data_IF_823705790906
#
_entry.id   IF_823705790906
#
_cell.length_a   1.000
_cell.length_b   1.000
_cell.length_c   1.000
_cell.angle_alpha   90.00
_cell.angle_beta   90.00
_cell.angle_gamma   90.00
#
_symmetry.space_group_name_H-M   'P 1'
#
loop_
_entity.id
_entity.type
_entity.pdbx_description
1 polymer ?
#
# COMPACT_ATOMS: atom_id res chain seq x y z
N UNK A 1 -5.33 -8.24 7.60
CA UNK A 1 -6.08 -8.10 8.76
C UNK A 1 -7.85 -8.33 8.17
N UNK A 2 -8.25 -8.87 6.64
CA UNK A 2 -9.19 -8.39 6.19
C UNK A 2 -9.36 -10.46 6.29
N UNK A 3 -7.89 -11.05 5.52
CA UNK A 3 -8.13 -12.43 4.99
C UNK A 3 -8.09 -12.95 6.40
N UNK A 4 -7.53 -12.63 7.65
CA UNK A 4 -7.38 -13.33 9.02
C UNK A 4 -9.17 -12.62 9.62
N UNK A 5 -9.93 -12.19 8.88
CA UNK A 5 -11.06 -11.79 9.61
C UNK A 5 -11.90 -12.65 8.75
N UNK A 6 -11.69 -13.31 7.73
CA UNK A 6 -12.43 -13.70 6.87
C UNK A 6 -13.12 -12.98 5.58
N UNK A 7 -12.86 -11.63 5.38
CA UNK A 7 -13.48 -10.97 4.85
C UNK A 7 -12.83 -10.23 3.62
N UNK A 8 -11.86 -11.37 2.82
CA UNK A 8 -10.95 -10.63 1.96
C UNK A 8 -11.69 -10.24 0.80
N UNK A 9 -12.56 -9.82 0.42
CA UNK A 9 -13.67 -9.99 -0.93
C UNK A 9 -13.84 -8.50 -0.19
N UNK A 10 -14.18 -7.72 0.79
CA UNK A 10 -14.89 -6.49 1.46
C UNK A 10 -13.80 -5.71 0.82
N UNK A 11 -14.06 -4.67 0.01
CA UNK A 11 -13.22 -3.47 -0.08
C UNK A 11 -12.59 -3.03 1.59
N UNK A 12 -11.34 -1.77 1.60
CA UNK A 12 -11.31 -1.24 2.01
C UNK A 12 -11.16 0.16 2.05
N UNK A 13 -11.51 1.22 2.91
CA UNK A 13 -11.68 2.29 2.22
C UNK A 13 -10.21 3.27 2.27
N UNK A 14 -10.04 4.14 1.34
CA UNK A 14 -8.62 5.13 0.81
C UNK A 14 -9.73 6.53 0.90
N UNK A 15 -9.13 7.08 2.01
CA UNK A 15 -9.59 8.56 1.70
C UNK A 15 -8.09 9.32 0.85
N UNK A 16 -8.28 10.03 -0.27
CA UNK A 16 -7.17 10.95 -1.12
C UNK A 16 -7.62 12.41 -0.52
N UNK A 17 -5.95 13.03 -0.91
CA UNK A 17 -5.69 14.37 0.28
C UNK A 17 -6.33 15.47 -0.69
N UNK A 18 -7.36 16.13 -0.52
CA UNK A 18 -7.73 17.41 -1.21
C UNK A 18 -7.53 19.02 -0.76
N UNK A 19 -7.63 19.38 -1.20
CA UNK A 19 -7.19 21.01 -0.54
C UNK A 19 -7.81 21.42 0.37
N UNK A 20 -8.83 20.66 0.90
CA UNK A 20 -9.74 21.38 2.06
C UNK A 20 -9.68 20.08 2.77
N UNK A 21 -9.22 19.20 2.93
CA UNK A 21 -9.14 18.02 3.37
C UNK A 21 -7.86 17.08 3.10
N UNK A 22 -6.46 18.11 3.49
CA UNK A 22 -5.30 17.50 3.17
C UNK A 22 -4.40 16.07 3.92
N UNK A 23 -5.35 15.02 4.08
CA UNK A 23 -5.28 13.98 4.58
C UNK A 23 -5.26 12.51 3.65
N UNK A 24 -4.30 11.74 3.74
CA UNK A 24 -4.41 10.20 2.98
C UNK A 24 -5.12 9.68 3.99
N UNK A 25 -5.98 8.69 4.08
CA UNK A 25 -6.15 8.06 4.98
C UNK A 25 -6.33 6.57 4.11
N UNK A 26 -6.01 5.28 5.33
CA UNK A 26 -6.49 4.15 5.05
C UNK A 26 -7.04 3.21 6.02
N UNK A 27 -8.58 2.90 5.70
CA UNK A 27 -9.14 2.54 6.66
C UNK A 27 -9.55 0.42 6.07
N UNK A 28 -8.91 -0.29 7.19
CA UNK A 28 -9.47 -1.54 7.15
C UNK A 28 -10.56 -1.78 8.09
N UNK A 29 -11.52 -2.77 7.87
CA UNK A 29 -12.23 -3.68 8.84
C UNK A 29 -11.62 -4.50 9.64
N UNK A 30 -9.96 -4.89 9.82
CA UNK A 30 -9.98 -5.95 9.98
C UNK A 30 -10.29 -6.04 11.40
N UNK A 31 -9.88 -7.05 12.86
CA UNK A 31 -9.71 -7.21 14.48
C UNK A 31 -9.58 -6.04 14.74
N UNK A 32 -8.78 -4.82 14.26
CA UNK A 32 -9.02 -3.78 15.26
C UNK A 32 -7.37 -4.20 15.78
N UNK A 33 -6.53 -2.98 16.80
CA UNK A 33 -5.38 -3.16 17.98
C UNK A 33 -6.20 -2.95 18.45
N UNK A 34 -5.55 -3.98 20.11
CA UNK A 34 -5.73 -3.24 20.84
C UNK A 34 -4.80 -2.34 21.51
N UNK A 35 -4.92 -1.47 22.94
CA UNK A 35 -3.78 -0.48 22.92
C UNK A 35 -2.29 -1.13 23.56
N UNK A 36 -2.19 -2.11 23.62
CA UNK A 36 -0.98 -3.14 24.10
C UNK A 36 -0.46 -3.63 22.67
N UNK A 37 -1.41 -3.72 21.73
CA UNK A 37 -0.67 -4.20 20.53
C UNK A 37 0.07 -3.16 19.93
N UNK A 38 -0.89 -1.87 19.64
CA UNK A 38 -0.60 -0.74 19.20
C UNK A 38 0.98 -0.30 19.58
N UNK A 39 0.88 -0.64 21.09
CA UNK A 39 1.82 -0.18 21.54
C UNK A 39 3.04 -0.90 21.38
N UNK A 40 3.56 -2.17 21.33
CA UNK A 40 4.01 -3.52 21.03
C UNK A 40 4.47 -2.88 19.37
N UNK A 41 3.48 -2.72 18.59
CA UNK A 41 3.58 -2.49 17.13
C UNK A 41 4.58 -1.53 16.66
N UNK A 42 4.46 -0.31 17.81
CA UNK A 42 4.93 0.98 16.92
C UNK A 42 5.69 1.66 17.89
N UNK A 43 6.23 1.06 19.34
CA UNK A 43 7.23 1.76 20.45
C UNK A 43 8.40 0.58 20.01
N UNK A 44 8.49 -0.32 19.59
CA UNK A 44 9.62 -1.27 18.82
C UNK A 44 10.61 -0.47 17.63
N UNK A 45 9.82 0.87 17.56
CA UNK A 45 10.81 1.08 16.02
C UNK A 45 11.84 1.21 15.85
N UNK A 46 12.54 2.19 17.55
CA UNK A 46 13.96 2.18 17.72
C UNK A 46 15.09 0.73 17.97
N UNK A 47 14.13 -0.56 17.90
CA UNK A 47 15.24 -1.66 18.24
C UNK A 47 14.97 -2.80 16.73
N UNK A 48 14.45 -2.43 15.81
CA UNK A 48 13.86 -3.26 14.96
C UNK A 48 14.73 -2.90 13.22
N UNK A 49 15.86 -1.91 13.31
CA UNK A 49 16.84 -2.23 12.22
C UNK A 49 17.40 -3.58 11.87
N UNK A 50 17.43 -4.86 12.61
CA UNK A 50 18.26 -6.11 11.85
C UNK A 50 17.35 -7.10 12.50
N UNK A 51 16.38 -7.47 11.51
CA UNK A 51 15.91 -8.68 11.10
C UNK A 51 15.50 -9.25 9.95
N UNK A 52 16.24 -8.87 8.96
CA UNK A 52 15.55 -9.64 7.66
C UNK A 52 14.82 -10.97 7.84
N UNK A 53 13.53 -11.80 7.44
CA UNK A 53 13.14 -12.43 6.95
C UNK A 53 11.90 -12.96 6.25
N UNK A 54 11.96 -13.10 4.88
CA UNK A 54 11.42 -12.71 4.13
C UNK A 54 10.12 -13.60 3.66
N UNK A 55 9.73 -14.24 5.15
CA UNK A 55 8.61 -15.14 5.06
C UNK A 55 6.93 -14.71 4.86
N UNK A 56 6.76 -13.84 5.20
CA UNK A 56 5.32 -13.11 5.08
C UNK A 56 5.23 -11.76 5.15
N UNK A 57 4.16 -11.59 4.12
CA UNK A 57 3.75 -10.16 3.83
C UNK A 57 3.02 -9.91 4.82
N UNK A 58 3.36 -8.81 5.36
CA UNK A 58 2.74 -8.00 6.54
C UNK A 58 3.14 -7.94 7.75
N UNK A 59 3.93 -9.07 8.48
CA UNK A 59 4.00 -9.26 9.82
C UNK A 59 5.35 -8.46 10.44
N UNK A 60 6.12 -7.63 9.53
CA UNK A 60 6.94 -6.94 10.20
C UNK A 60 6.73 -5.69 10.48
N UNK A 61 5.72 -4.86 10.73
CA UNK A 61 5.03 -3.49 10.71
C UNK A 61 5.82 -2.43 9.42
N UNK A 62 6.31 -2.90 8.49
CA UNK A 62 7.01 -2.35 7.69
C UNK A 62 5.25 -1.27 6.81
N UNK A 63 4.20 -1.71 6.53
CA UNK A 63 2.99 -0.91 6.56
C UNK A 63 2.83 0.22 7.63
N UNK A 64 3.05 -0.32 8.90
CA UNK A 64 3.08 1.00 10.17
C UNK A 64 3.90 2.62 9.73
N UNK A 65 5.43 1.49 9.36
CA UNK A 65 6.48 2.72 8.92
C UNK A 65 6.32 3.97 8.01
N UNK A 66 5.87 2.75 6.64
CA UNK A 66 5.99 4.00 5.42
C UNK A 66 5.13 5.23 5.69
N UNK A 67 4.98 5.45 6.47
CA UNK A 67 4.10 6.99 6.85
C UNK A 67 5.39 8.14 7.27
N UNK A 68 6.24 7.70 8.12
CA UNK A 68 7.21 8.43 8.13
C UNK A 68 8.55 8.26 7.51
N UNK A 69 8.28 7.46 6.03
CA UNK A 69 9.53 8.39 4.55
C UNK A 69 8.41 9.08 4.68
N UNK A 70 7.67 9.41 4.50
CA UNK A 70 7.10 11.22 3.83
C UNK A 70 6.46 12.01 5.00
N UNK A 71 6.27 12.15 6.33
CA UNK A 71 5.86 13.08 7.43
C UNK A 71 6.32 12.77 8.51
N UNK A 72 7.07 13.48 9.70
CA UNK A 72 7.43 13.55 10.93
C UNK A 72 6.10 13.31 11.96
N UNK A 73 5.15 12.88 11.46
CA UNK A 73 3.64 12.44 12.22
C UNK A 73 2.64 12.16 11.86
N UNK A 74 2.20 10.80 12.08
CA UNK A 74 0.96 10.64 11.85
C UNK A 74 -0.29 9.91 12.60
N UNK A 75 -1.22 10.00 12.41
CA UNK A 75 -2.48 9.77 13.07
C UNK A 75 -3.09 8.07 13.06
N UNK A 76 -3.27 7.53 14.49
CA UNK A 76 -3.58 6.05 13.79
C UNK A 76 -4.67 6.13 15.01
N UNK A 77 -6.12 5.53 14.34
CA UNK A 77 -7.67 5.14 15.00
C UNK A 77 -7.58 3.24 15.13
N UNK A 78 -7.32 3.18 16.25
CA UNK A 78 -8.22 1.80 16.15
C UNK A 78 -9.55 1.55 16.70
N UNK A 79 -10.32 0.73 16.43
CA UNK A 79 -11.43 0.53 16.72
C UNK A 79 -11.61 -1.20 17.25
N UNK A 80 -11.56 -1.37 18.49
CA UNK A 80 -12.03 -2.86 18.68
C UNK A 80 -12.81 -2.98 19.96
N UNK A 81 -13.71 -3.79 20.25
CA UNK A 81 -14.37 -4.55 21.14
C UNK A 81 -15.50 -3.34 20.99
N UNK A 82 -15.94 -2.68 20.52
CA UNK A 82 -16.72 -1.59 21.00
C UNK A 82 -16.37 -0.26 21.47
N UNK A 83 -14.20 -0.05 21.69
CA UNK A 83 -13.81 1.29 22.09
C UNK A 83 -12.65 1.71 21.05
N UNK A 84 -12.38 2.95 20.67
CA UNK A 84 -12.22 3.69 19.97
C UNK A 84 -10.50 4.40 20.72
N UNK A 85 -9.81 3.89 20.16
CA UNK A 85 -8.29 4.99 20.46
C UNK A 85 -7.96 5.21 19.68
N UNK A 86 -7.32 6.59 19.77
CA UNK A 86 -6.78 7.54 18.23
C UNK A 86 -5.54 8.10 19.00
N UNK A 87 -4.28 7.88 18.72
CA UNK A 87 -3.40 8.06 18.45
C UNK A 87 -2.76 8.70 17.91
N UNK A 88 -1.11 9.52 18.14
CA UNK A 88 -0.23 10.08 17.06
C UNK A 88 1.18 9.65 17.28
N UNK A 89 1.59 9.33 16.25
CA UNK A 89 2.93 8.69 15.63
C UNK A 89 3.28 9.44 15.58
N UNK A 90 4.72 9.97 16.11
CA UNK A 90 5.51 10.83 15.70
C UNK A 90 7.38 10.90 16.20
N UNK A 91 8.13 11.26 15.33
CA UNK A 91 9.38 11.34 15.50
C UNK A 91 9.78 12.56 16.33
N UNK A 92 10.86 12.06 17.55
CA UNK A 92 10.99 13.12 18.38
C UNK A 92 12.22 13.53 18.13
N UNK A 93 12.73 15.03 19.05
CA UNK A 93 14.19 15.75 18.62
C UNK A 93 14.89 14.33 18.90
N UNK A 94 15.55 13.12 19.39
CA UNK A 94 16.41 12.32 19.57
C UNK A 94 15.99 11.19 18.06
N UNK A 95 15.13 11.25 17.11
CA UNK A 95 14.98 10.73 15.69
C UNK A 95 14.24 9.41 16.38
N UNK A 96 13.94 9.55 17.41
CA UNK A 96 12.80 8.33 17.52
C UNK A 96 11.28 8.36 17.34
N UNK A 97 10.88 6.99 16.79
CA UNK A 97 9.68 7.22 16.40
C UNK A 97 8.78 6.98 18.28
N UNK A 98 7.78 7.74 18.34
CA UNK A 98 7.21 7.43 19.87
C UNK A 98 5.53 7.86 18.89
N UNK A 99 4.81 6.88 20.07
CA UNK A 99 3.21 6.97 20.06
C UNK A 99 2.51 7.37 21.27
N UNK A 100 1.76 8.59 21.31
CA UNK A 100 1.19 9.06 22.27
C UNK A 100 -0.14 8.77 22.07
N UNK A 101 -1.26 8.23 22.98
CA UNK A 101 -2.94 8.33 23.06
C UNK A 101 -3.25 9.63 23.30
N UNK A 102 -3.91 10.13 22.51
CA UNK A 102 -4.94 11.27 22.44
C UNK A 102 -6.39 11.31 23.05
N UNK A 103 -6.65 9.40 22.54
CA UNK A 103 -8.10 10.16 22.89
C UNK A 103 -8.86 8.48 23.00
N UNK A 104 -9.72 8.47 24.00
CA UNK A 104 -9.83 7.18 23.83
C UNK A 104 -11.29 6.62 24.92
N UNK A 105 -12.11 6.54 23.71
CA UNK A 105 -13.34 6.56 23.80
C UNK A 105 -14.46 5.44 23.44
N UNK A 106 -16.01 5.34 23.83
CA UNK A 106 -16.55 4.21 23.65
C UNK A 106 -17.30 4.26 22.13
N UNK A 107 -17.48 3.32 21.44
CA UNK A 107 -17.51 3.86 19.87
C UNK A 107 -18.77 2.25 19.24
N UNK A 108 -19.45 2.97 18.48
CA UNK A 108 -20.24 2.00 18.05
C UNK A 108 -19.80 1.44 16.50
N UNK A 109 -18.64 1.88 16.15
CA UNK A 109 -17.95 1.95 14.86
C UNK A 109 -17.62 0.43 14.75
N UNK A 110 -17.57 -0.30 13.46
CA UNK A 110 -16.81 -1.30 13.22
C UNK A 110 -15.70 -1.59 13.43
N UNK A 111 -15.21 -2.39 13.97
CA UNK A 111 -13.56 -2.87 14.39
C UNK A 111 -12.75 -2.52 13.11
N UNK A 112 -11.64 -1.66 13.02
CA UNK A 112 -10.02 -2.24 12.45
C UNK A 112 -9.55 -1.01 12.69
N UNK A 113 -8.51 -0.71 11.83
CA UNK A 113 -7.47 0.51 11.73
C UNK A 113 -7.82 1.60 10.90
N UNK A 114 -7.50 2.71 10.98
CA UNK A 114 -7.01 3.77 10.18
C UNK A 114 -6.19 4.28 10.21
N UNK A 115 -5.01 4.57 9.43
CA UNK A 115 -3.67 5.45 9.24
C UNK A 115 -4.21 6.77 8.70
N UNK A 116 -3.95 7.81 9.31
CA UNK A 116 -4.58 9.32 8.68
C UNK A 116 -2.52 10.13 8.47
N UNK A 117 -2.00 10.51 7.32
CA UNK A 117 -1.13 10.70 7.03
C UNK A 117 -1.42 12.22 6.58
N UNK A 118 -0.74 13.26 7.13
CA UNK A 118 -1.21 14.59 6.31
C UNK A 118 -0.46 14.50 5.61
N UNK A 119 -0.79 15.57 3.92
CA UNK A 119 0.07 15.76 3.12
C UNK A 119 0.13 16.94 2.65
N UNK A 120 0.90 17.40 1.90
CA UNK A 120 1.24 18.79 2.04
C UNK A 120 0.40 19.39 0.45
N UNK A 121 0.37 20.52 0.37
CA UNK A 121 -0.79 20.97 -0.75
C UNK A 121 0.26 20.27 -2.34
N UNK A 122 1.50 20.49 -2.32
CA UNK A 122 1.84 20.54 -3.65
C UNK A 122 1.65 18.89 -3.99
N UNK A 123 1.82 18.28 -3.11
CA UNK A 123 2.02 16.49 -3.33
C UNK A 123 0.47 15.64 -3.37
N UNK A 124 -0.49 16.81 -3.66
CA UNK A 124 -1.95 15.89 -3.60
C UNK A 124 -2.23 15.60 -4.84
N UNK A 125 -1.58 15.87 -6.00
CA UNK A 125 -2.05 15.54 -7.07
C UNK A 125 -0.97 14.10 -7.40
N UNK A 126 -0.03 14.05 -6.78
CA UNK A 126 1.41 12.87 -6.96
C UNK A 126 0.46 11.96 -6.10
N UNK A 127 -0.17 12.40 -5.22
CA UNK A 127 -0.86 11.27 -4.09
C UNK A 127 -2.09 10.45 -5.22
N UNK A 128 -2.84 11.24 -5.72
CA UNK A 128 -4.03 10.92 -6.72
C UNK A 128 -3.10 10.32 -7.53
N UNK A 129 -2.37 10.29 -9.11
CA UNK A 129 -1.73 9.81 -9.60
C UNK A 129 -1.24 8.42 -9.13
N UNK A 130 -0.33 8.21 -8.45
CA UNK A 130 0.10 7.26 -7.36
C UNK A 130 -0.99 6.44 -7.09
N UNK A 131 -1.97 6.62 -6.39
CA UNK A 131 -3.53 5.61 -6.06
C UNK A 131 -3.80 4.88 -7.25
N UNK A 132 -4.10 5.83 -8.71
CA UNK A 132 -4.47 5.19 -9.87
C UNK A 132 -3.57 3.99 -10.36
N UNK A 133 -2.20 4.50 -10.01
CA UNK A 133 -1.15 3.12 -10.72
C UNK A 133 -1.19 2.12 -9.56
N UNK A 134 -1.17 2.14 -7.98
CA UNK A 134 -1.25 1.31 -6.92
C UNK A 134 -2.69 0.51 -7.05
N UNK A 135 -3.84 0.97 -6.94
CA UNK A 135 -5.34 -0.13 -7.24
C UNK A 135 -5.94 -0.24 -8.30
N UNK A 136 -5.07 -0.17 -9.84
CA UNK A 136 -4.90 -0.80 -11.43
C UNK A 136 -5.35 -2.10 -11.13
N UNK A 137 -4.32 -2.91 -10.15
CA UNK A 137 -3.95 -4.34 -10.52
C UNK A 137 -5.03 -5.09 -8.72
N UNK A 138 -5.57 -4.15 -8.57
CA UNK A 138 -6.44 -4.97 -7.36
C UNK A 138 -7.43 -5.62 -7.86
N UNK A 139 -7.69 -6.90 -7.19
CA UNK A 139 -9.28 -7.37 -7.68
C UNK A 139 -9.88 -7.02 -6.89
N UNK A 140 -9.80 -6.60 -5.96
CA UNK A 140 -10.87 -6.00 -4.61
C UNK A 140 -10.35 -4.62 -4.67
N UNK A 141 -11.36 -3.56 -5.28
CA UNK A 141 -10.65 -2.33 -5.37
C UNK A 141 -10.76 -1.08 -3.89
N UNK A 142 -10.43 -0.67 -3.48
CA UNK A 142 -10.75 0.32 -2.49
C UNK A 142 -12.17 1.35 -2.44
N UNK A 143 -13.04 0.95 -1.77
CA UNK A 143 -13.94 2.37 -1.48
C UNK A 143 -13.20 3.83 -1.64
N UNK A 144 -12.93 4.66 -2.78
CA UNK A 144 -12.26 6.04 -2.79
C UNK A 144 -13.26 6.83 -2.46
N UNK A 145 -12.01 8.07 -1.27
CA UNK A 145 -13.19 9.19 -1.34
C UNK A 145 -12.22 10.07 -1.53
N UNK A 146 -12.60 11.64 -1.22
CA UNK A 146 -11.55 12.50 -1.19
C UNK A 146 -11.76 13.02 -2.72
N UNK A 147 -11.59 12.16 -3.40
CA UNK A 147 -11.03 12.65 -5.39
C UNK A 147 -11.91 11.46 -5.85
N UNK A 148 -12.17 11.68 -7.32
CA UNK A 148 -12.22 10.68 -7.96
C UNK A 148 -10.96 9.99 -8.58
N UNK A 149 -10.79 9.02 -8.55
CA UNK A 149 -10.18 8.09 -9.62
C UNK A 149 -10.59 7.83 -10.90
N UNK A 150 -9.34 8.44 -12.00
CA UNK A 150 -9.95 7.50 -13.48
C UNK A 150 -9.03 6.12 -13.63
N UNK A 151 -9.46 5.27 -13.36
CA UNK A 151 -8.89 4.10 -13.91
C UNK A 151 -8.90 3.97 -15.81
N UNK A 152 -8.05 4.51 -16.39
CA UNK A 152 -8.12 4.21 -17.84
C UNK A 152 -8.05 3.23 -17.84
N UNK A 153 -9.12 2.26 -18.68
CA UNK A 153 -9.78 0.62 -18.75
C UNK A 153 -8.64 0.54 -19.98
N UNK A 154 -7.37 -0.40 -20.21
CA UNK A 154 -6.72 -0.99 -21.19
C UNK A 154 -7.33 -2.11 -21.46
N UNK A 155 -7.90 -1.86 -22.64
CA UNK A 155 -8.20 -2.92 -23.75
C UNK A 155 -7.26 -4.39 -23.74
N UNK A 156 -7.70 -5.18 -23.56
CA UNK A 156 -6.88 -6.88 -23.89
C UNK A 156 -6.94 -7.19 -25.51
N UNK A 157 -5.88 -6.54 -26.14
CA UNK A 157 -5.89 -7.30 -27.67
C UNK A 157 -6.04 -8.99 -27.53
N UNK A 158 -4.73 -9.76 -26.72
CA UNK A 158 -4.64 -10.98 -26.62
C UNK A 158 -4.10 -11.58 -24.94
N UNK A 159 -4.68 -12.60 -24.89
CA UNK A 159 -4.68 -13.00 -23.46
C UNK A 159 -4.01 -14.83 -23.41
N UNK A 160 -3.00 -14.94 -22.71
CA UNK A 160 -2.92 -15.94 -22.01
C UNK A 160 -3.90 -16.56 -20.64
N UNK A 161 -3.37 -17.88 -20.26
CA UNK A 161 -3.31 -18.19 -18.32
C UNK A 161 -3.08 -16.61 -17.64
N UNK A 162 -1.49 -16.80 -17.60
CA UNK A 162 -1.04 -16.28 -16.48
C UNK A 162 -0.72 -14.33 -17.48
N UNK A 163 -1.10 -14.49 -18.73
CA UNK A 163 -0.47 -12.98 -19.02
C UNK A 163 -1.72 -12.06 -20.43
N UNK A 164 -1.40 -10.72 -20.44
CA UNK A 164 -2.41 -10.34 -21.54
C UNK A 164 -1.38 -8.78 -21.97
N UNK A 165 -1.85 -9.00 -23.32
CA UNK A 165 -1.38 -7.73 -24.40
C UNK A 165 -2.34 -6.91 -23.98
N UNK A 166 -1.89 -5.63 -24.32
CA UNK A 166 -3.13 -4.45 -23.76
C UNK A 166 -2.57 -3.28 -25.12
N UNK A 167 -3.77 -2.63 -25.66
CA UNK A 167 -3.62 -1.61 -26.29
C UNK A 167 -2.86 0.08 -25.74
N UNK A 168 -2.23 -0.03 -24.46
CA UNK A 168 -1.46 0.95 -23.56
C UNK A 168 -0.41 0.38 -23.97
N UNK A 169 0.07 1.78 -24.54
CA UNK A 169 1.34 2.35 -24.61
C UNK A 169 2.28 2.34 -23.68
N UNK A 170 3.40 0.97 -24.10
CA UNK A 170 4.85 0.42 -23.49
C UNK A 170 4.84 0.76 -21.72
N UNK A 171 4.87 -0.72 -21.86
CA UNK A 171 5.07 -1.39 -20.61
C UNK A 171 4.88 -2.54 -19.72
N UNK A 172 5.72 -3.24 -19.57
CA UNK A 172 6.04 -4.58 -19.61
C UNK A 172 6.12 -4.40 -17.80
N UNK A 173 4.70 -5.03 -17.22
CA UNK A 173 4.62 -5.34 -15.90
C UNK A 173 4.45 -6.63 -15.35
N UNK A 174 5.53 -6.86 -14.50
CA UNK A 174 5.03 -7.73 -13.58
C UNK A 174 3.95 -7.82 -12.48
N UNK A 175 2.93 -8.56 -12.36
CA UNK A 175 1.50 -8.49 -11.49
C UNK A 175 1.73 -9.41 -10.25
N UNK A 176 2.31 -9.13 -9.64
CA UNK A 176 2.24 -10.40 -8.18
C UNK A 176 1.30 -9.59 -6.88
N UNK A 177 0.23 -10.31 -7.15
CA UNK A 177 -0.59 -10.29 -5.90
C UNK A 177 -1.39 -9.65 -6.10
N UNK A 178 -1.66 -8.19 -5.75
CA UNK A 178 -2.59 -6.69 -6.28
C UNK A 178 -1.80 -5.42 -6.53
N UNK A 179 -0.40 -5.77 -7.25
CA UNK A 179 0.76 -4.75 -7.29
C UNK A 179 1.34 -4.87 -8.55
N UNK A 180 1.38 -3.95 -9.49
CA UNK A 180 1.99 -4.30 -10.66
C UNK A 180 3.57 -3.44 -10.52
N UNK A 181 4.77 -4.16 -11.17
CA UNK A 181 6.34 -3.73 -10.85
C UNK A 181 6.68 -3.86 -12.58
N UNK A 182 6.94 -2.53 -12.73
CA UNK A 182 7.55 -2.36 -13.97
C UNK A 182 8.32 -3.23 -14.44
N UNK A 183 8.84 -3.77 -15.45
CA UNK A 183 9.79 -4.42 -15.90
C UNK A 183 10.95 -3.78 -16.56
N UNK A 184 11.92 -3.84 -16.37
CA UNK A 184 12.89 -3.14 -16.94
C UNK A 184 13.22 -3.70 -17.90
N UNK A 185 13.09 -2.73 -19.40
CA UNK A 185 12.96 -3.54 -20.69
C UNK A 185 14.38 -3.70 -21.24
N UNK A 186 15.72 -2.52 -20.40
CA UNK A 186 17.23 -3.04 -20.70
C UNK A 186 17.96 -4.64 -20.94
N UNK A 187 16.80 -5.59 -20.69
CA UNK A 187 17.37 -6.73 -20.56
C UNK A 187 16.81 -7.51 -21.66
N UNK A 188 16.12 -6.96 -22.95
CA UNK A 188 15.29 -7.21 -23.98
C UNK A 188 15.89 -6.95 -25.01
N UNK A 189 16.16 -7.82 -26.10
CA UNK A 189 16.37 -7.37 -26.88
C UNK A 189 15.78 -6.34 -28.13
N UNK A 190 16.69 -5.59 -29.46
CA UNK A 190 16.05 -4.46 -29.53
C UNK A 190 14.52 -4.69 -30.48
N UNK A 191 14.40 -5.74 -31.23
CA UNK A 191 12.87 -6.61 -31.95
C UNK A 191 11.80 -6.58 -30.43
N UNK A 192 12.14 -7.07 -29.30
CA UNK A 192 10.97 -7.62 -28.14
C UNK A 192 10.84 -6.35 -27.58
N UNK A 193 12.02 -5.07 -27.28
CA UNK A 193 11.66 -3.49 -27.33
C UNK A 193 10.62 -2.80 -28.18
N UNK A 194 11.15 -3.40 -29.63
CA UNK A 194 10.15 -2.56 -30.30
C UNK A 194 8.74 -2.60 -30.12
N UNK A 195 8.75 -4.27 -30.00
CA UNK A 195 7.23 -4.66 -29.89
C UNK A 195 6.57 -4.61 -28.81
N UNK A 196 7.41 -4.26 -27.67
CA UNK A 196 6.70 -3.13 -26.49
C UNK A 196 6.76 -1.95 -26.21
N UNK A 197 7.23 -0.85 -27.05
CA UNK A 197 6.22 -0.07 -27.07
C UNK A 197 5.01 0.41 -28.05
N UNK A 198 4.56 -0.57 -28.79
CA UNK A 198 3.68 -0.59 -29.39
C UNK A 198 2.50 -0.75 -28.53
N UNK A 199 2.97 -2.22 -27.20
CA UNK A 199 1.63 -3.10 -26.80
C UNK A 199 2.02 -3.15 -24.75
N UNK A 200 1.31 -2.88 -24.21
CA UNK A 200 1.65 -3.13 -23.05
C UNK A 200 1.12 -4.73 -22.47
N UNK A 201 2.51 -5.54 -21.98
CA UNK A 201 2.42 -6.87 -21.86
C UNK A 201 2.19 -6.44 -19.83
N UNK A 202 1.44 -7.17 -19.57
CA UNK A 202 0.97 -7.64 -18.08
C UNK A 202 1.12 -8.78 -18.05
N UNK A 203 2.30 -9.33 -17.10
CA UNK A 203 2.51 -11.31 -16.45
C UNK A 203 2.21 -11.41 -15.36
N UNK A 204 1.01 -12.42 -14.72
CA UNK A 204 0.34 -12.07 -13.57
C UNK A 204 1.82 -13.02 -12.62
N UNK A 205 1.71 -13.13 -11.62
CA UNK A 205 2.68 -14.18 -10.78
C UNK A 205 1.86 -14.49 -9.34
N UNK A 206 2.24 -15.36 -8.79
CA UNK A 206 1.95 -15.91 -7.63
C UNK A 206 2.71 -15.02 -6.59
N UNK A 207 2.27 -14.89 -4.79
CA UNK A 207 2.98 -14.55 -4.26
C UNK A 207 4.24 -15.05 -3.65
N UNK A 208 5.24 -14.23 -3.91
CA UNK A 208 6.94 -14.75 -3.63
C UNK A 208 7.33 -15.34 -4.63
N UNK A 209 7.06 -15.83 -5.84
CA UNK A 209 7.36 -16.18 -7.17
C UNK A 209 8.61 -15.03 -7.69
N UNK A 210 8.26 -13.69 -7.59
CA UNK A 210 9.50 -12.86 -7.57
C UNK A 210 10.36 -12.33 -6.25
N UNK A 211 11.39 -11.92 -6.64
CA UNK A 211 12.48 -10.90 -5.38
C UNK A 211 11.91 -9.98 -5.58
N UNK A 212 11.85 -9.45 -4.29
CA UNK A 212 11.82 -7.79 -4.56
C UNK A 212 12.80 -7.09 -3.82
N UNK A 213 12.89 -5.71 -4.01
CA UNK A 213 13.70 -4.75 -3.31
C UNK A 213 13.40 -4.68 -1.72
N UNK A 214 14.49 -4.71 -1.18
CA UNK A 214 14.28 -4.35 0.29
C UNK A 214 12.95 -3.42 0.85
N UNK A 215 12.65 -2.37 -0.31
CA UNK A 215 11.62 -1.34 -0.42
C UNK A 215 10.40 -1.81 -0.78
N UNK A 216 10.17 -2.89 -1.05
CA UNK A 216 9.60 -3.61 -1.92
C UNK A 216 8.50 -2.57 -3.15
N UNK A 217 8.97 -1.69 -3.68
CA UNK A 217 8.65 -0.59 -4.79
C UNK A 217 9.41 -1.46 -6.21
N UNK A 218 10.05 -2.21 -5.99
CA UNK A 218 10.81 -2.78 -7.54
C UNK A 218 11.02 -4.34 -7.43
N UNK A 219 11.79 -4.83 -8.56
CA UNK A 219 12.30 -6.17 -8.26
C UNK A 219 13.28 -6.18 -8.25
N UNK A 220 14.00 -7.26 -7.61
CA UNK A 220 15.53 -7.72 -7.51
C UNK A 220 15.74 -8.50 -8.53
N UNK A 221 16.76 -8.39 -9.42
CA UNK A 221 17.32 -8.74 -10.75
C UNK A 221 18.71 -9.38 -10.06
N UNK A 222 18.62 -10.57 -9.95
CA UNK A 222 19.83 -11.16 -9.72
C UNK A 222 20.35 -11.94 -10.69
N UNK A 223 21.64 -12.44 -10.98
CA UNK A 223 22.19 -12.90 -12.00
C UNK A 223 21.95 -14.33 -11.68
N UNK A 224 21.70 -15.00 -12.68
CA UNK A 224 21.43 -17.18 -12.58
C UNK A 224 22.55 -17.74 -13.08
#
# INVERSE_FOLDING_TARGET
>A
AHAQKGISDRPFEVNLPSRLDPFFRVRDFGNGLTHDEVHEIYANYGESTKRCSNDYIGQLGLGSKSAFAYTDTFNITSVVNGEKCIYSAFIDETDLGKITLLDKVSSDEEDGIEISVPVKQDDIDAFVDRAVRVFRHYKVRPTITGQSLNFSEKTTVLSGDDWRITDSNSSVVAVMGNIGYPINGSSLDEYDSQMMDLYGLEVDFEIGELEMSASREALQYTEL
#
